data_IF_952178985044
#
_entry.id   IF_952178985044
#
_cell.length_a   1.000
_cell.length_b   1.000
_cell.length_c   1.000
_cell.angle_alpha   90.00
_cell.angle_beta   90.00
_cell.angle_gamma   90.00
#
_symmetry.space_group_name_H-M   'P 1'
#
loop_
_entity.id
_entity.type
_entity.pdbx_description
1 polymer ?
#
# COMPACT_ATOMS: atom_id res chain seq x y z
N UNK A 1 4.64 -9.89 -32.61
CA UNK A 1 4.27 -9.67 -31.57
C UNK A 1 5.47 -9.30 -30.20
N UNK A 2 5.20 -7.91 -30.03
CA UNK A 2 6.23 -7.33 -28.70
C UNK A 2 5.75 -7.42 -27.28
N UNK A 3 6.21 -8.43 -26.69
CA UNK A 3 6.04 -8.22 -24.98
C UNK A 3 6.24 -6.85 -24.69
N UNK A 4 5.79 -6.00 -24.26
CA UNK A 4 5.80 -4.87 -23.59
C UNK A 4 6.20 -5.32 -22.49
N UNK A 5 7.51 -5.18 -22.17
CA UNK A 5 7.92 -5.72 -21.03
C UNK A 5 8.00 -3.55 -20.45
N UNK A 6 6.54 -3.86 -19.43
CA UNK A 6 6.20 -2.30 -18.75
C UNK A 6 7.78 -1.95 -18.01
N UNK A 7 7.82 -1.25 -18.35
CA UNK A 7 8.96 -0.13 -17.37
C UNK A 7 8.45 -0.34 -15.76
N UNK A 8 9.06 -1.38 -15.15
CA UNK A 8 9.43 -1.52 -13.47
C UNK A 8 10.14 -0.39 -13.31
N UNK A 9 9.84 0.85 -13.26
CA UNK A 9 10.73 1.83 -12.11
C UNK A 9 10.53 1.37 -11.18
N UNK A 10 11.75 1.89 -10.20
CA UNK A 10 11.94 1.94 -9.40
C UNK A 10 10.83 2.08 -8.28
N UNK A 11 10.09 2.88 -8.52
CA UNK A 11 8.79 4.04 -8.00
C UNK A 11 7.54 3.07 -7.21
N UNK A 12 7.60 1.50 -7.65
CA UNK A 12 6.64 0.67 -7.59
C UNK A 12 6.64 0.44 -6.00
N UNK A 13 4.97 -0.50 -5.59
CA UNK A 13 5.25 -1.46 -4.63
C UNK A 13 5.76 -2.41 -4.11
N UNK A 14 6.62 -2.74 -3.69
CA UNK A 14 7.02 -3.78 -3.52
C UNK A 14 6.28 -4.72 -2.67
N UNK A 15 5.89 -6.46 -3.54
CA UNK A 15 5.10 -7.39 -3.59
C UNK A 15 5.88 -8.50 -3.22
N UNK A 16 5.57 -8.99 -2.11
CA UNK A 16 6.25 -9.82 -1.45
C UNK A 16 5.49 -10.71 -0.93
N UNK A 17 5.93 -12.25 -1.26
CA UNK A 17 5.35 -13.81 -1.17
C UNK A 17 5.32 -14.05 0.44
N UNK A 18 3.77 -14.61 0.79
CA UNK A 18 3.58 -15.00 1.97
C UNK A 18 5.04 -15.96 3.16
N UNK A 19 5.49 -16.65 1.87
CA UNK A 19 6.58 -17.54 2.38
C UNK A 19 7.98 -16.88 2.91
N UNK A 20 8.14 -15.81 1.39
CA UNK A 20 9.26 -14.98 2.17
C UNK A 20 9.15 -14.04 2.79
N UNK A 21 7.58 -13.50 3.61
CA UNK A 21 7.46 -12.48 4.19
C UNK A 21 7.64 -13.12 5.84
N UNK A 22 7.37 -14.53 6.13
CA UNK A 22 7.20 -15.14 7.52
C UNK A 22 8.77 -15.60 7.57
N UNK A 23 9.61 -16.22 6.68
CA UNK A 23 11.14 -16.14 6.73
C UNK A 23 11.63 -14.85 7.64
N UNK A 24 11.34 -13.52 6.93
CA UNK A 24 12.14 -12.58 7.95
C UNK A 24 11.76 -12.52 9.11
N UNK A 25 12.60 -11.65 9.78
CA UNK A 25 13.10 -11.95 11.54
C UNK A 25 12.84 -10.50 11.45
N UNK A 26 12.59 -9.74 12.46
CA UNK A 26 11.74 -8.55 12.65
C UNK A 26 12.60 -7.26 12.24
N UNK A 27 13.86 -7.45 12.28
CA UNK A 27 14.05 -6.21 11.35
C UNK A 27 14.59 -6.15 10.31
N UNK A 28 14.58 -7.24 9.66
CA UNK A 28 14.30 -7.17 7.81
C UNK A 28 13.04 -6.67 7.74
N UNK A 29 11.60 -6.85 8.58
CA UNK A 29 10.44 -6.14 8.41
C UNK A 29 10.62 -4.88 8.79
N UNK A 30 11.35 -4.27 9.82
CA UNK A 30 11.40 -3.36 10.09
C UNK A 30 12.35 -1.98 8.59
N UNK A 31 13.76 -2.50 8.34
CA UNK A 31 14.10 -2.25 7.00
C UNK A 31 13.40 -2.06 6.16
N UNK A 32 12.35 -3.53 5.80
CA UNK A 32 11.23 -3.33 4.77
C UNK A 32 10.43 -2.33 4.86
N UNK A 33 9.84 -2.01 6.19
CA UNK A 33 8.56 -0.89 6.46
C UNK A 33 9.80 0.25 5.69
N UNK A 34 10.54 0.68 6.28
CA UNK A 34 11.25 2.07 5.73
C UNK A 34 11.53 1.98 4.98
N UNK A 35 11.62 1.24 3.92
CA UNK A 35 12.31 1.49 2.12
C UNK A 35 10.67 1.90 1.63
N UNK A 36 10.05 1.12 2.22
CA UNK A 36 8.38 0.99 1.29
C UNK A 36 7.81 2.36 2.18
N UNK A 37 8.06 3.15 2.80
CA UNK A 37 7.30 4.02 3.81
C UNK A 37 7.81 5.58 3.21
N UNK A 38 9.47 5.41 2.48
CA UNK A 38 9.96 6.00 2.12
C UNK A 38 9.54 6.93 0.52
N UNK A 39 8.98 5.81 -0.15
CA UNK A 39 8.11 5.67 -1.56
C UNK A 39 7.10 6.61 -1.06
N UNK A 40 6.36 6.11 -0.04
CA UNK A 40 5.36 7.19 0.01
C UNK A 40 5.12 8.56 0.09
N UNK A 41 6.64 9.12 1.30
CA UNK A 41 6.54 10.35 1.55
C UNK A 41 7.45 11.34 0.08
N UNK A 42 8.17 10.30 -0.67
CA UNK A 42 8.78 11.05 -2.25
C UNK A 42 7.84 10.86 -3.22
N UNK A 43 6.53 10.13 -3.04
CA UNK A 43 5.98 10.16 -4.46
C UNK A 43 4.54 11.17 -4.43
N UNK A 44 5.02 11.78 -5.10
CA UNK A 44 3.80 13.36 -5.07
C UNK A 44 1.91 12.98 -5.37
N UNK A 45 1.84 11.67 -6.34
CA UNK A 45 0.70 11.00 -6.72
C UNK A 45 0.04 10.62 -5.62
N UNK A 46 0.89 9.86 -4.52
CA UNK A 46 0.32 9.04 -3.60
C UNK A 46 0.15 10.18 -2.42
N UNK A 47 0.57 11.75 -2.06
CA UNK A 47 -0.26 12.61 -1.18
C UNK A 47 -1.06 13.65 -1.92
N UNK A 48 -1.17 13.28 -3.38
CA UNK A 48 -3.26 13.78 -4.12
C UNK A 48 -4.19 12.62 -3.87
N UNK A 49 -3.51 11.68 -3.54
CA UNK A 49 -4.44 10.27 -3.55
C UNK A 49 -5.30 9.95 -2.18
N UNK A 50 -4.13 10.38 -1.26
CA UNK A 50 -4.17 10.56 -0.22
C UNK A 50 -5.04 11.82 0.85
N UNK A 51 -5.13 12.93 -0.01
CA UNK A 51 -6.22 13.82 -0.03
C UNK A 51 -7.68 13.91 -0.68
N UNK A 52 -7.22 12.99 -1.62
CA UNK A 52 -9.07 12.94 -2.08
C UNK A 52 -9.17 11.78 -1.07
N UNK A 53 -8.65 11.01 -0.62
CA UNK A 53 -9.16 9.92 0.32
C UNK A 53 -9.89 10.01 1.91
N UNK A 54 -9.43 11.13 2.25
CA UNK A 54 -9.69 12.04 3.32
C UNK A 54 -10.78 12.84 2.94
N UNK A 55 -10.72 13.59 1.55
CA UNK A 55 -12.21 14.28 1.36
C UNK A 55 -13.19 13.46 1.44
N UNK A 56 -12.91 12.38 0.65
CA UNK A 56 -14.00 11.28 0.61
C UNK A 56 -14.54 10.55 1.85
N UNK A 57 -13.60 10.13 2.73
CA UNK A 57 -14.03 9.34 3.29
C UNK A 57 -14.10 10.21 5.02
N UNK A 58 -14.45 11.85 4.93
CA UNK A 58 -14.55 12.43 5.92
C UNK A 58 -12.85 12.72 6.51
N UNK A 59 -12.86 13.96 6.91
CA UNK A 59 -11.44 14.06 7.79
C UNK A 59 -11.28 14.05 9.20
N UNK A 60 -12.01 13.20 10.01
CA UNK A 60 -12.09 12.68 10.99
C UNK A 60 -11.31 10.85 11.52
N UNK A 61 -11.42 10.30 9.68
CA UNK A 61 -10.24 9.64 9.77
C UNK A 61 -8.91 9.35 10.57
N UNK A 62 -8.30 8.47 10.27
CA UNK A 62 -6.66 8.08 10.64
C UNK A 62 -6.41 7.15 9.52
N UNK A 63 -5.04 7.11 9.47
CA UNK A 63 -4.66 6.35 8.67
C UNK A 63 -3.81 5.32 9.43
N UNK A 64 -4.03 4.41 8.86
CA UNK A 64 -2.76 3.31 9.30
C UNK A 64 -1.74 2.10 8.07
N UNK A 65 -0.82 1.96 9.02
CA UNK A 65 0.08 1.56 7.76
C UNK A 65 0.68 -0.24 7.66
N UNK A 66 0.24 -1.23 6.79
CA UNK A 66 -0.02 -2.60 7.00
C UNK A 66 0.71 -3.29 5.79
N UNK A 67 1.23 -4.41 5.73
CA UNK A 67 1.33 -5.36 5.03
C UNK A 67 0.10 -6.35 4.36
N UNK A 68 -0.61 -5.90 3.64
CA UNK A 68 -2.10 -6.57 3.03
C UNK A 68 -1.71 -7.38 1.95
N UNK A 69 -2.34 -8.91 2.41
CA UNK A 69 -2.42 -9.88 0.92
C UNK A 69 -3.86 -9.62 0.53
N UNK A 70 -2.94 -9.58 -0.86
CA UNK A 70 -3.63 -8.85 -2.07
C UNK A 70 -4.49 -10.09 -3.18
N UNK A 71 -4.51 -11.50 -3.07
CA UNK A 71 -4.61 -12.32 -3.75
C UNK A 71 -4.89 -14.00 -2.97
N UNK A 72 -5.44 -14.41 -3.29
CA UNK A 72 -5.50 -15.89 -3.03
C UNK A 72 -4.26 -16.82 -2.82
N UNK A 73 -2.83 -16.71 -4.11
CA UNK A 73 -1.57 -17.04 -3.66
C UNK A 73 -0.95 -16.36 -2.17
N UNK A 74 -1.31 -15.49 -1.60
CA UNK A 74 -0.96 -14.75 -0.24
C UNK A 74 0.19 -13.49 -0.74
N UNK A 75 0.55 -12.98 -1.62
CA UNK A 75 0.97 -12.05 -2.25
C UNK A 75 0.96 -10.83 -1.65
N UNK A 76 1.78 -10.00 -0.38
CA UNK A 76 1.65 -8.78 0.34
C UNK A 76 2.16 -7.73 -0.13
N UNK A 77 1.50 -6.60 -0.15
CA UNK A 77 2.03 -5.21 -0.16
C UNK A 77 1.71 -4.16 0.85
N UNK A 78 3.01 -3.05 0.42
CA UNK A 78 2.84 -2.34 1.93
C UNK A 78 1.82 -1.40 1.84
N UNK A 79 0.87 -1.34 2.52
CA UNK A 79 -0.17 -0.35 1.81
C UNK A 79 -0.67 0.79 3.30
N UNK A 80 -0.94 2.28 2.86
CA UNK A 80 -1.40 3.23 3.57
C UNK A 80 -3.15 2.70 3.59
N UNK A 81 -3.77 2.08 4.74
CA UNK A 81 -5.12 2.29 4.66
C UNK A 81 -5.74 3.84 6.01
N UNK A 82 -6.66 4.24 4.96
CA UNK A 82 -7.48 5.28 5.67
C UNK A 82 -8.60 4.71 6.26
N UNK A 83 -8.80 4.52 7.24
CA UNK A 83 -10.18 4.30 8.37
C UNK A 83 -11.23 5.46 8.61
N UNK A 84 -12.16 5.68 7.50
CA UNK A 84 -13.14 6.28 8.25
C UNK A 84 -14.43 5.75 8.50
N UNK A 85 -15.99 6.95 8.22
CA UNK A 85 -16.76 6.52 9.13
C UNK A 85 -17.33 5.29 8.78
N UNK A 86 -18.03 5.09 7.46
CA UNK A 86 -18.26 3.78 7.25
C UNK A 86 -17.78 3.02 5.92
N UNK A 87 -16.24 2.94 5.84
CA UNK A 87 -15.30 2.25 4.98
C UNK A 87 -13.78 2.60 5.03
N UNK A 88 -12.85 1.81 5.16
CA UNK A 88 -11.59 2.01 4.90
C UNK A 88 -11.03 1.88 3.35
N UNK A 89 -10.03 2.50 2.84
CA UNK A 89 -9.57 2.59 1.85
C UNK A 89 -7.62 2.13 1.91
N UNK A 90 -7.07 1.59 1.42
CA UNK A 90 -5.81 1.05 1.29
C UNK A 90 -5.66 1.74 -0.24
N UNK A 91 -4.04 2.17 0.05
CA UNK A 91 -3.15 3.07 -1.19
C UNK A 91 -2.32 2.57 -1.12
N UNK A 92 -1.73 1.96 -2.26
CA UNK A 92 0.11 1.59 -2.58
C UNK A 92 0.59 2.87 -2.76
N UNK A 93 2.09 2.55 -2.58
CA UNK A 93 3.76 3.66 -2.98
C UNK A 93 2.84 4.18 -4.29
N UNK A 94 2.69 3.58 -5.37
CA UNK A 94 2.33 3.82 -6.81
C UNK A 94 1.17 5.29 -6.65
N UNK A 95 0.44 4.98 -5.80
CA UNK A 95 -0.80 5.79 -5.14
C UNK A 95 -2.54 5.08 -5.68
N UNK A 96 -2.37 3.69 -6.04
CA UNK A 96 -3.47 2.95 -6.74
C UNK A 96 -4.12 2.69 -5.40
N UNK A 97 -5.00 2.71 -5.59
CA UNK A 97 -6.21 2.48 -4.26
C UNK A 97 -6.87 0.89 -4.68
N UNK A 98 -6.22 -0.39 -3.66
CA UNK A 98 -5.67 -1.80 -4.06
C UNK A 98 -7.35 -2.64 -3.13
N UNK A 99 -7.61 -2.00 -2.31
CA UNK A 99 -8.89 -2.34 -1.53
C UNK A 99 -9.67 -1.19 -0.68
N UNK A 100 -11.02 -1.89 -1.06
CA UNK A 100 -12.53 -0.92 -0.40
C UNK A 100 -12.64 -1.81 0.99
N UNK A 101 -12.29 -1.71 2.23
CA UNK A 101 -13.36 -2.47 2.99
C UNK A 101 -14.57 -1.66 3.62
N UNK A 102 -15.74 -1.93 3.52
CA UNK A 102 -17.05 -1.33 4.10
C UNK A 102 -17.65 -2.22 5.86
N UNK A 103 -18.09 -1.53 6.80
CA UNK A 103 -18.19 -1.95 7.84
C UNK A 103 -19.47 -2.21 8.19
N UNK A 104 -20.23 -2.04 6.78
CA UNK A 104 -21.81 -2.46 6.74
C UNK A 104 -21.73 -4.28 6.57
#
# INVERSE_FOLDING_TARGET
MNLQEGSFGTDGPLIIENRQFVEYEEEDIQRLNEIEERKFVENPRVQQVKRAVEAELGRAGHWEKHWLTIDPSGRRVYAHIYFGDDRALAVTADGEIIKEISYR
#
